data_IF_451988280256
#
_entry.id   IF_451988280256
#
_cell.length_a   1.000
_cell.length_b   1.000
_cell.length_c   1.000
_cell.angle_alpha   90.00
_cell.angle_beta   90.00
_cell.angle_gamma   90.00
#
_symmetry.space_group_name_H-M   'P 1'
#
loop_
_entity.id
_entity.type
_entity.pdbx_description
1 polymer ?
#
# COMPACT_ATOMS: atom_id res chain seq x y z
N UNK A 1 -9.08 -3.70 -9.00
CA UNK A 1 -8.97 -2.57 -9.59
C UNK A 1 -7.33 -2.44 -10.28
N UNK A 2 -7.39 -2.29 -11.37
CA UNK A 2 -5.74 -2.06 -12.01
C UNK A 2 -5.41 -0.84 -11.76
N UNK A 3 -3.70 -0.12 -11.43
CA UNK A 3 -3.51 1.04 -11.81
C UNK A 3 -4.08 1.87 -13.23
N UNK A 4 -4.60 1.62 -14.10
CA UNK A 4 -5.18 2.01 -15.16
C UNK A 4 -6.34 3.43 -14.78
N UNK A 5 -6.86 2.52 -13.72
CA UNK A 5 -8.10 2.78 -13.11
C UNK A 5 -8.09 3.85 -12.58
N UNK A 6 -6.94 3.77 -11.37
CA UNK A 6 -6.38 4.78 -10.35
C UNK A 6 -5.91 6.34 -10.68
N UNK A 7 -5.35 5.85 -11.75
CA UNK A 7 -4.52 7.04 -12.46
C UNK A 7 -5.74 8.15 -12.96
N UNK A 8 -7.21 7.06 -13.27
CA UNK A 8 -7.98 8.12 -14.57
C UNK A 8 -9.24 8.27 -13.66
N UNK A 9 -9.41 7.45 -12.47
CA UNK A 9 -10.50 8.32 -11.86
C UNK A 9 -10.99 8.71 -10.93
N UNK A 10 -9.25 8.53 -9.97
CA UNK A 10 -9.26 9.02 -8.33
C UNK A 10 -7.82 9.52 -8.39
N UNK A 11 -6.86 10.25 -8.84
CA UNK A 11 -5.99 10.06 -8.73
C UNK A 11 -4.75 9.56 -8.39
N UNK A 12 -5.23 8.40 -7.48
CA UNK A 12 -3.95 7.35 -7.61
C UNK A 12 -3.03 6.68 -8.09
N UNK A 13 -2.00 5.92 -7.20
CA UNK A 13 -1.08 5.17 -8.37
C UNK A 13 -0.63 3.77 -7.55
N UNK A 14 -0.77 2.92 -8.03
CA UNK A 14 -0.51 1.51 -6.84
C UNK A 14 0.94 1.76 -6.94
N UNK A 15 0.97 1.23 -5.42
CA UNK A 15 2.50 1.32 -5.19
C UNK A 15 3.00 0.05 -4.58
N UNK A 16 4.21 0.27 -4.96
CA UNK A 16 5.21 -1.34 -4.79
C UNK A 16 5.35 -0.40 -2.79
N UNK A 17 6.24 -2.31 -2.25
CA UNK A 17 6.41 -2.43 -0.75
C UNK A 17 7.17 -0.83 -0.46
N UNK A 18 8.11 -0.61 -1.28
CA UNK A 18 9.17 0.25 -0.74
C UNK A 18 8.11 1.98 -0.88
N UNK A 19 7.08 2.19 -1.60
CA UNK A 19 6.46 3.31 -1.75
C UNK A 19 6.04 3.12 -0.43
N UNK A 20 4.85 2.42 0.05
CA UNK A 20 4.51 2.52 1.79
C UNK A 20 5.07 2.34 2.64
N UNK A 21 6.08 1.62 2.74
CA UNK A 21 7.73 1.90 3.66
C UNK A 21 7.83 3.54 3.75
N UNK A 22 8.20 4.01 2.39
CA UNK A 22 8.62 6.11 2.70
C UNK A 22 7.29 6.92 2.94
N UNK A 23 6.19 6.18 2.64
CA UNK A 23 4.82 7.19 2.78
C UNK A 23 4.77 6.75 4.34
N UNK A 24 4.31 5.74 5.14
CA UNK A 24 4.34 5.23 6.25
C UNK A 24 5.11 6.16 7.07
N UNK A 25 6.75 6.18 6.91
CA UNK A 25 7.75 6.89 7.91
C UNK A 25 7.80 8.27 7.82
N UNK A 26 7.34 8.69 6.50
CA UNK A 26 6.49 10.53 6.44
C UNK A 26 5.05 10.90 7.50
N UNK A 27 4.92 9.75 7.89
CA UNK A 27 3.98 9.94 8.68
C UNK A 27 4.14 9.93 10.01
N UNK A 28 5.41 9.09 10.32
CA UNK A 28 5.30 9.12 12.01
C UNK A 28 5.25 7.27 12.23
N UNK A 29 5.00 6.55 11.00
CA UNK A 29 4.58 5.23 11.08
C UNK A 29 5.61 4.55 10.84
N UNK A 30 6.19 2.86 11.20
CA UNK A 30 6.81 1.75 10.77
C UNK A 30 5.81 0.95 10.21
N UNK A 31 6.73 0.34 8.86
CA UNK A 31 5.52 -1.06 8.26
C UNK A 31 6.10 -1.91 9.08
N UNK A 32 5.79 -3.22 9.56
CA UNK A 32 6.02 -4.32 10.25
C UNK A 32 5.54 -5.31 9.50
N UNK A 33 4.64 -5.05 8.36
CA UNK A 33 4.21 -6.16 7.94
C UNK A 33 3.63 -6.14 6.81
N UNK A 34 3.36 -7.22 5.68
CA UNK A 34 2.86 -7.05 4.05
C UNK A 34 2.88 -8.06 3.98
N UNK A 35 1.21 -7.99 3.81
CA UNK A 35 0.68 -9.80 3.80
C UNK A 35 0.01 -9.71 2.17
N UNK A 36 0.25 -11.01 1.48
CA UNK A 36 -1.03 -10.83 0.28
C UNK A 36 -2.11 -11.56 0.95
N UNK A 37 -2.97 -11.01 0.11
CA UNK A 37 -4.36 -12.11 0.51
C UNK A 37 -4.95 -12.65 -0.50
N UNK A 38 -4.50 -13.90 -0.10
CA UNK A 38 -4.66 -15.22 -1.21
C UNK A 38 -6.40 -15.28 -1.65
N UNK A 39 -7.35 -15.49 -1.25
CA UNK A 39 -8.70 -15.06 -1.33
C UNK A 39 -9.13 -13.60 -1.98
N UNK A 40 -8.41 -12.54 -1.86
CA UNK A 40 -8.90 -11.69 -2.51
C UNK A 40 -7.54 -11.28 -3.27
N UNK A 41 -6.84 -11.84 -4.02
CA UNK A 41 -6.10 -11.30 -5.27
C UNK A 41 -6.46 -10.46 -6.32
N UNK A 42 -5.65 -8.98 -6.21
CA UNK A 42 -4.00 -8.91 -6.13
C UNK A 42 -4.30 -7.92 -4.55
N UNK A 43 -4.99 -7.89 -3.67
CA UNK A 43 -4.68 -7.15 -2.15
C UNK A 43 -3.94 -7.76 -1.82
N UNK A 44 -3.21 -6.60 -0.94
CA UNK A 44 -2.13 -7.24 0.05
C UNK A 44 -2.84 -6.16 1.92
N UNK A 45 -2.58 -7.02 2.66
CA UNK A 45 -2.47 -6.11 4.05
C UNK A 45 -1.18 -5.54 4.53
N UNK A 46 -1.01 -4.25 4.60
CA UNK A 46 -0.05 -3.66 5.23
C UNK A 46 -0.36 -2.88 7.02
N UNK A 47 0.48 -3.77 7.70
CA UNK A 47 0.20 -3.42 8.90
C UNK A 47 1.73 -2.40 9.31
N UNK A 48 1.28 -1.02 9.91
CA UNK A 48 2.06 -0.18 10.67
C UNK A 48 1.93 -0.07 12.20
N UNK A 49 2.84 0.95 12.76
CA UNK A 49 2.27 0.95 14.23
C UNK A 49 3.50 2.40 14.09
N UNK A 50 2.65 3.49 14.90
CA UNK A 50 3.43 4.62 15.30
C UNK A 50 4.82 4.54 15.63
N UNK A 51 5.50 5.27 15.60
CA UNK A 51 6.99 5.62 16.11
C UNK A 51 7.07 6.07 17.45
#
# INVERSE_FOLDING_TARGET
MSDRNMLVNVGGRERTRKDFEDVCHRAGLSVTSVTPLQEAAPFSLIEAVAN
#
